data_IF_773461738450
#
_entry.id   IF_773461738450
#
_cell.length_a   1.000
_cell.length_b   1.000
_cell.length_c   1.000
_cell.angle_alpha   90.00
_cell.angle_beta   90.00
_cell.angle_gamma   90.00
#
_symmetry.space_group_name_H-M   'P 1'
#
loop_
_entity.id
_entity.type
_entity.pdbx_description
1 polymer ?
#
# COMPACT_ATOMS: atom_id res chain seq x y z
N UNK A 1 -15.37 23.94 19.56
CA UNK A 1 -13.82 23.64 19.75
C UNK A 1 -13.01 23.05 18.92
N UNK A 2 -11.80 23.67 18.58
CA UNK A 2 -10.87 23.22 17.48
C UNK A 2 -10.55 21.50 17.58
N UNK A 3 -10.93 20.77 16.69
CA UNK A 3 -10.90 19.05 16.86
C UNK A 3 -8.98 19.00 16.52
N UNK A 4 -8.42 18.21 17.25
CA UNK A 4 -7.04 18.06 17.30
C UNK A 4 -7.02 16.49 16.83
N UNK A 5 -6.07 16.55 15.68
CA UNK A 5 -6.00 15.44 15.69
C UNK A 5 -5.27 14.31 16.94
N UNK A 6 -4.21 14.66 17.01
CA UNK A 6 -2.99 14.06 18.01
C UNK A 6 -3.88 13.96 19.06
N UNK A 7 -4.39 15.06 19.64
CA UNK A 7 -4.87 14.86 21.17
C UNK A 7 -6.49 14.41 21.21
N UNK A 8 -7.17 14.54 20.15
CA UNK A 8 -8.54 14.29 20.42
C UNK A 8 -9.54 12.64 19.95
N UNK A 9 -8.50 12.32 18.68
CA UNK A 9 -7.94 11.24 17.84
C UNK A 9 -7.60 10.33 18.04
N UNK A 10 -6.16 10.48 17.94
CA UNK A 10 -4.68 9.69 17.97
C UNK A 10 -4.39 8.60 19.09
N UNK A 11 -4.24 9.77 20.27
CA UNK A 11 -4.18 9.74 21.48
C UNK A 11 -5.54 9.08 22.33
N UNK A 12 -6.38 9.23 22.45
CA UNK A 12 -7.83 8.35 23.07
C UNK A 12 -7.87 7.22 22.45
N UNK A 13 -7.73 7.07 21.32
CA UNK A 13 -7.90 5.60 20.10
C UNK A 13 -6.38 4.34 20.91
N UNK A 14 -5.84 5.04 20.81
CA UNK A 14 -4.44 4.32 21.57
C UNK A 14 -4.93 3.86 23.07
N UNK A 15 -5.44 5.19 23.53
CA UNK A 15 -5.07 4.34 24.95
C UNK A 15 -5.98 3.26 25.18
N UNK A 16 -7.23 3.80 24.48
CA UNK A 16 -8.45 2.61 24.14
C UNK A 16 -7.75 1.26 24.28
N UNK A 17 -6.79 1.06 23.33
CA UNK A 17 -6.39 0.08 22.97
C UNK A 17 -5.54 -0.36 23.84
N UNK A 18 -4.79 0.36 24.54
CA UNK A 18 -3.56 -0.01 25.83
C UNK A 18 -4.62 -0.87 26.92
N UNK A 19 -5.73 0.25 27.62
CA UNK A 19 -6.56 -0.55 28.13
C UNK A 19 -7.39 -1.97 27.82
N UNK A 20 -7.69 -2.11 26.62
CA UNK A 20 -8.43 -3.53 26.39
C UNK A 20 -7.18 -4.45 26.21
N UNK A 21 -5.71 -4.25 26.65
CA UNK A 21 -4.70 -5.18 26.26
C UNK A 21 -4.55 -5.71 24.86
N UNK A 22 -5.03 -4.97 23.61
CA UNK A 22 -4.60 -5.32 22.49
C UNK A 22 -3.08 -4.42 22.04
N UNK A 23 -2.53 -3.28 22.91
CA UNK A 23 -1.83 -2.66 22.26
C UNK A 23 -0.63 -2.62 23.31
N UNK A 24 0.21 -2.81 23.92
CA UNK A 24 0.65 -2.99 24.55
C UNK A 24 1.37 -1.52 25.05
N UNK A 25 1.70 -1.28 26.46
CA UNK A 25 2.15 0.61 26.61
C UNK A 25 3.69 0.83 25.90
N UNK A 26 4.63 0.15 25.30
CA UNK A 26 5.52 0.43 24.81
C UNK A 26 5.34 0.61 23.50
N UNK A 27 4.42 0.07 22.98
CA UNK A 27 3.81 0.27 21.73
C UNK A 27 3.49 1.35 21.30
N UNK A 28 2.35 2.03 22.16
CA UNK A 28 1.40 2.66 22.56
C UNK A 28 2.64 4.25 22.35
N UNK A 29 3.40 4.22 23.56
CA UNK A 29 4.46 5.37 23.58
C UNK A 29 5.24 5.60 22.73
N UNK A 30 6.32 4.50 22.01
CA UNK A 30 6.58 4.46 20.95
C UNK A 30 5.27 5.18 19.39
N UNK A 31 4.49 4.78 19.24
CA UNK A 31 3.11 5.13 18.42
C UNK A 31 3.15 6.69 18.28
N UNK A 32 2.83 7.31 20.02
CA UNK A 32 2.87 8.64 20.17
C UNK A 32 3.57 9.40 20.14
N UNK A 33 5.06 8.74 20.19
CA UNK A 33 6.39 9.68 19.81
C UNK A 33 6.54 10.07 18.55
N UNK A 34 5.61 8.90 17.71
CA UNK A 34 6.16 8.83 16.12
C UNK A 34 4.96 9.99 15.37
N UNK A 35 3.98 9.98 16.09
CA UNK A 35 2.87 11.09 15.71
C UNK A 35 3.06 12.53 16.42
N UNK A 36 3.83 13.06 17.26
CA UNK A 36 3.98 14.16 18.38
C UNK A 36 5.16 14.42 17.23
N UNK A 37 6.32 14.11 16.35
CA UNK A 37 7.40 14.15 15.70
C UNK A 37 6.72 14.69 14.45
N UNK A 38 5.71 13.75 13.89
CA UNK A 38 5.17 14.15 12.50
C UNK A 38 4.40 15.49 12.68
N UNK A 39 3.90 15.88 13.61
CA UNK A 39 2.82 16.96 14.05
C UNK A 39 3.87 18.51 13.54
N UNK A 40 5.10 18.20 14.35
CA UNK A 40 5.85 18.92 14.30
C UNK A 40 6.47 19.28 12.97
N UNK A 41 6.69 18.25 11.88
CA UNK A 41 7.02 18.08 10.98
C UNK A 41 6.17 19.03 10.06
N UNK A 42 4.55 18.07 9.66
CA UNK A 42 3.77 18.24 8.83
C UNK A 42 3.05 19.46 9.16
N UNK A 43 3.19 20.26 10.72
CA UNK A 43 2.26 21.21 11.02
C UNK A 43 0.73 21.41 11.09
N UNK A 44 0.00 19.58 11.44
CA UNK A 44 -1.49 19.41 10.90
C UNK A 44 -1.76 19.49 12.61
N UNK A 45 -1.16 20.00 13.59
CA UNK A 45 -2.47 20.35 14.75
C UNK A 45 -3.18 21.64 14.92
N UNK A 46 -4.22 21.53 15.65
CA UNK A 46 -5.51 22.50 15.11
C UNK A 46 -5.31 23.81 16.05
N UNK A 47 -3.71 23.65 16.75
CA UNK A 47 -3.29 24.80 17.72
C UNK A 47 -2.10 25.80 17.12
N UNK A 48 -2.45 26.03 15.96
CA UNK A 48 -0.91 27.00 15.28
C UNK A 48 -0.39 26.08 13.93
N UNK A 49 -0.86 25.14 13.48
CA UNK A 49 -1.13 24.85 11.97
C UNK A 49 -2.33 24.20 11.34
N UNK A 50 -2.44 23.64 10.03
CA UNK A 50 -3.38 23.49 9.43
C UNK A 50 -3.83 21.89 9.25
N UNK A 51 -4.85 21.46 10.18
CA UNK A 51 -5.24 20.21 9.81
C UNK A 51 -5.22 19.54 8.83
N UNK A 52 -5.65 20.39 7.42
CA UNK A 52 -5.57 19.65 5.98
C UNK A 52 -3.82 18.85 5.91
N UNK A 53 -3.03 19.43 6.36
CA UNK A 53 -1.84 19.23 6.33
C UNK A 53 -1.47 17.78 6.52
N UNK A 54 -2.20 16.83 7.37
CA UNK A 54 -2.74 15.60 7.88
C UNK A 54 -2.49 14.49 5.98
N UNK A 55 -2.93 15.25 5.42
CA UNK A 55 -3.12 14.84 3.54
C UNK A 55 -1.40 14.23 3.52
N UNK A 56 -0.43 15.02 3.65
CA UNK A 56 0.78 15.18 4.01
C UNK A 56 1.35 14.07 4.62
N UNK A 57 0.85 14.11 5.94
CA UNK A 57 1.31 13.20 6.76
C UNK A 57 1.01 11.59 6.49
N UNK A 58 0.03 11.58 6.04
CA UNK A 58 -0.68 10.14 5.30
C UNK A 58 -0.23 9.55 4.30
N UNK A 59 0.54 10.79 3.33
CA UNK A 59 1.31 10.23 2.21
C UNK A 59 2.39 10.01 2.79
N UNK A 60 3.23 9.95 3.99
CA UNK A 60 4.60 9.80 4.06
C UNK A 60 5.23 8.43 4.57
N UNK A 61 6.24 8.84 4.30
CA UNK A 61 7.36 7.33 4.92
C UNK A 61 7.18 7.16 6.27
N UNK A 62 6.83 8.41 7.59
CA UNK A 62 6.81 8.64 8.92
C UNK A 62 5.12 8.13 9.41
N UNK A 63 4.23 8.38 8.22
CA UNK A 63 2.64 7.38 8.37
C UNK A 63 3.09 5.65 7.84
N UNK A 64 3.78 5.20 6.82
CA UNK A 64 3.93 4.22 6.27
C UNK A 64 4.68 3.72 7.74
N UNK A 65 5.81 4.20 8.64
CA UNK A 65 6.25 3.91 9.90
C UNK A 65 5.72 3.27 10.76
N UNK A 66 4.25 3.82 11.00
CA UNK A 66 3.45 4.42 12.24
C UNK A 66 2.62 2.92 11.91
N UNK A 67 2.30 2.88 10.85
CA UNK A 67 1.80 1.53 9.95
C UNK A 67 2.72 0.07 10.50
N UNK A 68 3.60 0.13 9.87
CA UNK A 68 4.83 -1.11 10.20
C UNK A 68 4.98 -0.99 12.02
N UNK A 69 4.88 -0.11 12.81
CA UNK A 69 4.46 0.00 13.70
C UNK A 69 3.48 -1.13 14.31
N UNK A 70 2.58 -0.60 14.34
CA UNK A 70 1.20 -1.21 14.62
C UNK A 70 0.67 -2.64 14.25
N UNK A 71 1.40 -2.73 12.87
CA UNK A 71 1.00 -3.85 12.02
C UNK A 71 0.79 -5.49 12.94
N UNK A 72 1.37 -5.64 14.09
CA UNK A 72 1.04 -6.63 14.80
C UNK A 72 -0.64 -7.05 15.27
N UNK A 73 -1.08 -8.23 15.18
CA UNK A 73 -1.82 -8.56 15.05
C UNK A 73 -3.31 -8.13 16.06
N UNK A 74 -3.04 -7.05 16.31
CA UNK A 74 -4.47 -5.97 16.62
C UNK A 74 -4.25 -4.64 15.91
N UNK A 75 -3.47 -4.18 15.50
CA UNK A 75 -3.46 -3.08 15.09
C UNK A 75 -4.10 -2.28 13.28
N UNK A 76 -4.48 -3.33 12.61
CA UNK A 76 -5.49 -2.90 12.05
C UNK A 76 -6.37 -2.51 11.91
N UNK A 77 -7.07 -2.81 13.38
CA UNK A 77 -8.23 -1.97 13.64
C UNK A 77 -8.01 -0.89 14.06
N UNK A 78 -6.55 -0.65 14.88
CA UNK A 78 -6.40 0.30 15.51
C UNK A 78 -6.08 2.07 14.34
N UNK A 79 -5.69 1.12 13.36
CA UNK A 79 -5.51 2.22 12.29
C UNK A 79 -6.48 2.14 11.45
N UNK A 80 -7.29 1.48 11.16
CA UNK A 80 -8.60 1.83 10.71
C UNK A 80 -9.34 2.62 11.41
N UNK A 81 -9.59 2.35 12.72
CA UNK A 81 -10.68 3.15 13.74
C UNK A 81 -9.92 4.51 13.76
N UNK A 82 -8.50 4.88 13.54
CA UNK A 82 -8.07 6.15 13.62
C UNK A 82 -8.16 7.02 12.40
N UNK A 83 -8.11 6.40 11.43
CA UNK A 83 -8.76 6.52 10.04
C UNK A 83 -10.40 7.39 9.55
N UNK A 84 -11.24 6.29 10.37
CA UNK A 84 -12.09 6.79 10.05
C UNK A 84 -12.79 8.27 11.24
N UNK A 85 -12.15 8.14 12.40
CA UNK A 85 -12.24 8.60 13.15
C UNK A 85 -11.79 10.36 12.90
N UNK A 86 -10.92 10.39 12.14
CA UNK A 86 -10.05 11.57 11.05
C UNK A 86 -11.32 11.97 10.11
N UNK A 87 -11.88 10.69 9.30
CA UNK A 87 -12.59 11.62 8.21
C UNK A 87 -13.97 11.66 8.81
N UNK A 88 -14.47 11.55 9.99
CA UNK A 88 -15.89 12.24 10.41
C UNK A 88 -15.47 13.14 11.16
N UNK A 89 -14.56 13.38 11.34
CA UNK A 89 -13.93 14.83 12.44
C UNK A 89 -13.48 15.90 11.41
N UNK A 90 -12.78 15.72 10.53
CA UNK A 90 -12.48 16.66 8.99
C UNK A 90 -13.46 16.47 8.29
N UNK A 91 -14.42 16.13 7.84
CA UNK A 91 -15.52 15.66 6.73
C UNK A 91 -15.57 16.88 5.56
N UNK A 92 -15.17 17.77 6.08
CA UNK A 92 -15.31 19.16 5.41
C UNK A 92 -13.87 18.85 4.07
N UNK A 93 -12.97 18.38 4.95
CA UNK A 93 -11.69 18.35 3.59
C UNK A 93 -11.58 17.30 2.80
N UNK A 94 -12.55 17.71 1.73
CA UNK A 94 -12.19 16.35 0.71
C UNK A 94 -11.34 15.73 -0.08
N UNK A 95 -10.18 16.25 0.34
CA UNK A 95 -9.23 15.67 -0.20
C UNK A 95 -8.31 14.47 0.74
N UNK A 96 -8.43 15.11 1.78
CA UNK A 96 -7.88 14.29 3.31
C UNK A 96 -8.90 13.04 3.25
N UNK A 97 -10.45 13.20 2.97
CA UNK A 97 -11.36 12.05 3.00
C UNK A 97 -11.18 10.82 2.12
N UNK A 98 -10.57 11.47 0.92
CA UNK A 98 -9.91 10.50 -0.03
C UNK A 98 -8.75 10.18 0.19
N UNK A 99 -7.96 10.61 0.69
CA UNK A 99 -6.39 9.74 0.98
C UNK A 99 -6.87 8.59 2.05
N UNK A 100 -7.99 8.72 2.88
CA UNK A 100 -8.08 8.49 4.26
C UNK A 100 -8.46 6.89 3.28
N UNK A 101 -9.60 7.23 2.56
CA UNK A 101 -10.90 5.95 1.60
C UNK A 101 -9.33 5.51 1.22
N UNK A 102 -8.31 5.85 0.65
CA UNK A 102 -7.44 4.89 -0.20
C UNK A 102 -6.61 3.91 0.78
N UNK A 103 -5.98 4.43 2.40
CA UNK A 103 -5.84 4.12 2.90
C UNK A 103 -6.15 2.90 3.77
N UNK A 104 -7.52 3.10 4.26
CA UNK A 104 -8.33 1.95 4.52
C UNK A 104 -8.59 0.85 3.83
N UNK A 105 -8.95 1.19 2.25
CA UNK A 105 -8.77 0.11 1.17
C UNK A 105 -7.49 -0.68 1.54
N UNK A 106 -6.18 0.00 1.57
CA UNK A 106 -5.09 -0.73 1.71
C UNK A 106 -4.75 -1.61 2.67
N UNK A 107 -5.52 -1.19 3.65
CA UNK A 107 -5.00 -1.39 5.09
C UNK A 107 -5.89 -2.91 5.41
N UNK A 108 -7.41 -2.83 4.93
CA UNK A 108 -8.45 -3.80 5.27
C UNK A 108 -8.10 -5.08 4.10
N UNK A 109 -7.02 -4.78 2.95
CA UNK A 109 -6.58 -5.93 2.39
C UNK A 109 -5.65 -6.66 3.09
N UNK A 110 -5.66 -7.93 3.20
CA UNK A 110 -4.95 -9.22 3.93
C UNK A 110 -4.11 -8.82 3.37
N UNK A 111 -2.48 -8.01 3.85
CA UNK A 111 -1.26 -8.25 2.82
C UNK A 111 -0.60 -9.52 3.39
N UNK A 112 -0.38 -10.07 2.75
CA UNK A 112 0.66 -11.25 2.57
C UNK A 112 1.67 -10.55 2.15
N UNK A 113 2.44 -10.64 3.55
CA UNK A 113 3.89 -9.95 3.51
C UNK A 113 5.07 -10.98 4.10
N UNK A 114 4.97 -11.82 3.45
CA UNK A 114 5.99 -12.84 3.39
C UNK A 114 7.43 -12.27 3.54
N UNK A 115 7.94 -11.71 4.57
CA UNK A 115 9.80 -11.65 4.74
C UNK A 115 10.31 -13.01 4.84
N UNK A 116 10.65 -13.45 3.77
CA UNK A 116 11.21 -14.68 4.05
C UNK A 116 12.94 -14.46 4.26
N UNK A 117 13.03 -15.37 5.60
CA UNK A 117 13.96 -15.30 6.29
C UNK A 117 14.96 -16.44 5.43
N UNK A 118 16.02 -16.73 4.98
CA UNK A 118 16.67 -17.85 4.42
C UNK A 118 16.61 -19.08 4.73
N UNK A 119 15.95 -20.00 4.47
CA UNK A 119 16.43 -21.48 4.74
C UNK A 119 15.08 -22.37 4.86
N UNK A 120 13.84 -22.06 5.26
CA UNK A 120 12.72 -22.85 5.38
C UNK A 120 11.38 -23.42 4.08
N UNK A 121 11.25 -24.17 3.72
CA UNK A 121 10.51 -24.62 3.13
C UNK A 121 8.93 -24.05 2.90
N UNK A 122 8.50 -24.01 1.95
CA UNK A 122 6.92 -23.22 2.63
C UNK A 122 5.77 -24.11 2.84
N UNK A 123 5.29 -23.91 4.10
CA UNK A 123 3.75 -25.01 4.41
C UNK A 123 2.96 -24.55 3.21
N UNK A 124 2.33 -25.54 2.96
CA UNK A 124 1.20 -26.01 2.25
C UNK A 124 0.08 -25.14 2.64
N UNK A 125 -1.08 -24.24 2.36
CA UNK A 125 -2.13 -23.61 2.40
C UNK A 125 -2.67 -23.65 0.91
N UNK A 126 -4.44 -23.53 1.29
CA UNK A 126 -5.18 -24.57 0.51
C UNK A 126 -5.62 -24.25 -1.02
N UNK A 127 -5.91 -25.44 -1.15
CA UNK A 127 -6.35 -25.27 -2.75
C UNK A 127 -8.18 -24.54 -2.67
N UNK A 128 -8.06 -23.79 -3.65
CA UNK A 128 -8.97 -22.78 -4.26
C UNK A 128 -9.18 -21.96 -5.39
N UNK A 129 -9.16 -22.14 -6.38
CA UNK A 129 -9.32 -21.44 -7.61
C UNK A 129 -8.40 -21.96 -9.03
N UNK A 130 -9.10 -22.61 -9.73
CA UNK A 130 -8.90 -23.09 -11.01
C UNK A 130 -8.12 -22.02 -11.84
N UNK A 131 -6.68 -21.78 -12.21
CA UNK A 131 -6.28 -20.49 -13.33
C UNK A 131 -6.24 -21.05 -14.66
N UNK A 132 -7.00 -20.41 -15.29
CA UNK A 132 -7.39 -20.94 -17.04
C UNK A 132 -5.92 -21.10 -17.27
N UNK A 133 -5.07 -21.90 -16.90
CA UNK A 133 -3.80 -22.43 -17.60
C UNK A 133 -3.60 -21.76 -19.45
N UNK A 134 -4.24 -22.00 -19.77
CA UNK A 134 -4.22 -21.65 -21.09
C UNK A 134 -4.19 -20.29 -21.63
N UNK A 135 -5.21 -19.34 -20.86
CA UNK A 135 -4.61 -17.68 -20.98
C UNK A 135 -3.16 -17.23 -20.10
N UNK A 136 -2.71 -18.34 -18.86
CA UNK A 136 -1.65 -17.73 -18.95
C UNK A 136 -0.44 -18.36 -19.22
N UNK A 137 -0.81 -18.98 -20.01
CA UNK A 137 0.46 -19.76 -21.09
C UNK A 137 0.18 -18.64 -22.39
N UNK A 138 -0.69 -18.50 -23.30
CA UNK A 138 -0.65 -17.30 -24.11
C UNK A 138 -0.36 -16.02 -24.01
N UNK A 139 -0.81 -15.45 -22.51
CA UNK A 139 -0.19 -14.71 -22.39
C UNK A 139 1.36 -14.81 -21.93
N UNK A 140 1.85 -15.72 -21.60
CA UNK A 140 2.99 -15.71 -21.19
C UNK A 140 3.97 -15.14 -22.81
N UNK A 141 3.82 -16.25 -23.81
CA UNK A 141 4.42 -15.80 -25.09
C UNK A 141 4.59 -15.07 -26.12
N UNK A 142 3.27 -13.89 -25.30
CA UNK A 142 2.70 -12.81 -26.02
C UNK A 142 3.57 -11.65 -25.31
N UNK A 143 3.88 -11.70 -23.98
CA UNK A 143 4.97 -10.98 -23.13
C UNK A 143 6.50 -11.14 -23.63
N UNK A 144 6.48 -12.37 -24.14
CA UNK A 144 7.89 -12.60 -24.40
C UNK A 144 8.55 -12.08 -25.65
N UNK A 145 7.20 -12.44 -26.93
CA UNK A 145 7.01 -11.74 -28.35
C UNK A 145 7.16 -10.17 -28.27
N UNK A 146 6.41 -9.39 -27.54
CA UNK A 146 6.05 -7.99 -27.69
C UNK A 146 7.11 -7.13 -27.03
N UNK A 147 7.20 -8.12 -25.53
CA UNK A 147 8.45 -6.70 -24.43
C UNK A 147 9.98 -7.66 -24.69
N UNK A 148 9.70 -8.64 -25.04
CA UNK A 148 11.40 -8.93 -25.54
C UNK A 148 12.32 -9.64 -23.65
N UNK A 149 11.18 -10.05 -22.78
CA UNK A 149 11.66 -9.98 -21.88
C UNK A 149 10.47 -11.08 -21.21
N UNK A 150 11.61 -12.39 -20.69
CA UNK A 150 10.97 -13.84 -20.03
C UNK A 150 10.07 -13.27 -18.26
N UNK A 151 9.01 -13.43 -19.20
CA UNK A 151 7.69 -13.28 -17.66
C UNK A 151 7.95 -14.18 -16.49
N UNK A 152 7.85 -14.10 -15.21
CA UNK A 152 7.79 -14.93 -14.23
C UNK A 152 5.87 -15.12 -13.91
N UNK A 153 5.76 -16.44 -14.33
CA UNK A 153 4.33 -16.84 -13.81
C UNK A 153 4.56 -16.86 -12.20
N UNK A 154 2.96 -16.77 -11.95
CA UNK A 154 2.72 -16.63 -10.77
C UNK A 154 1.33 -17.06 -11.02
N UNK A 155 1.09 -17.68 -9.73
CA UNK A 155 -0.08 -18.29 -8.90
C UNK A 155 -1.60 -17.92 -9.63
N UNK A 156 -1.06 -15.73 -9.85
CA UNK A 156 -2.33 -15.09 -10.43
C UNK A 156 -2.07 -14.59 -11.91
N UNK A 157 -1.05 -15.04 -12.25
CA UNK A 157 -0.96 -14.36 -13.45
C UNK A 157 1.04 -14.00 -13.83
N UNK A 158 1.40 -13.05 -14.13
CA UNK A 158 3.09 -13.10 -14.48
C UNK A 158 3.57 -11.87 -14.23
N UNK A 159 4.63 -11.59 -13.93
CA UNK A 159 5.84 -10.82 -13.25
C UNK A 159 6.99 -10.34 -14.39
N UNK A 160 7.12 -9.07 -14.96
CA UNK A 160 8.11 -8.71 -16.36
C UNK A 160 9.17 -7.82 -15.12
N UNK A 161 10.44 -8.10 -15.53
CA UNK A 161 11.19 -7.34 -14.88
C UNK A 161 11.88 -6.58 -16.02
N UNK A 162 12.30 -5.24 -15.92
CA UNK A 162 13.33 -4.57 -17.03
C UNK A 162 13.83 -4.12 -15.97
N UNK A 163 15.42 -4.84 -16.27
CA UNK A 163 16.60 -4.65 -15.66
C UNK A 163 16.69 -3.77 -14.00
N UNK A 164 15.83 -4.50 -13.12
CA UNK A 164 15.29 -3.61 -12.03
C UNK A 164 14.97 -2.21 -11.90
N UNK A 165 14.76 -1.67 -13.19
CA UNK A 165 14.27 -0.55 -13.09
C UNK A 165 12.72 -0.38 -12.91
N UNK A 166 12.22 -1.27 -14.09
CA UNK A 166 10.89 -1.68 -14.13
C UNK A 166 10.28 -2.50 -13.66
N UNK A 167 9.07 -2.88 -12.61
CA UNK A 167 8.53 -3.87 -12.66
C UNK A 167 7.10 -4.07 -12.74
N UNK A 168 6.66 -4.37 -13.90
CA UNK A 168 4.83 -5.00 -14.67
C UNK A 168 4.82 -5.63 -14.13
N UNK A 169 3.85 -6.15 -13.14
CA UNK A 169 3.15 -7.28 -12.58
C UNK A 169 1.49 -7.21 -12.92
N UNK A 170 0.95 -8.20 -13.51
CA UNK A 170 -0.56 -8.74 -14.74
C UNK A 170 -0.91 -9.67 -13.51
N UNK A 171 -2.00 -9.71 -12.62
CA UNK A 171 -2.88 -10.61 -12.77
C UNK A 171 -3.99 -10.33 -12.83
N UNK A 172 -4.80 -11.60 -13.47
CA UNK A 172 -5.75 -12.13 -14.27
C UNK A 172 -6.30 -12.62 -13.31
N UNK A 173 -7.75 -12.20 -12.86
CA UNK A 173 -8.62 -12.15 -12.25
C UNK A 173 -9.84 -12.70 -12.62
N UNK A 174 -11.12 -13.46 -11.98
CA UNK A 174 -12.01 -14.00 -12.77
C UNK A 174 -12.82 -13.08 -13.62
N UNK A 175 -13.00 -12.06 -13.60
CA UNK A 175 -13.53 -10.81 -14.33
C UNK A 175 -12.84 -9.56 -14.47
N UNK A 176 -11.25 -8.96 -14.14
CA UNK A 176 -10.49 -8.42 -14.62
C UNK A 176 -9.94 -8.34 -14.30
N UNK A 177 -8.32 -7.66 -15.10
CA UNK A 177 -7.09 -7.84 -15.44
C UNK A 177 -6.51 -6.54 -14.39
N UNK A 178 -5.77 -6.96 -13.24
CA UNK A 178 -5.30 -5.48 -12.41
C UNK A 178 -3.50 -5.80 -13.49
N UNK A 179 -3.32 -4.10 -13.63
CA UNK A 179 -1.87 -4.42 -14.09
C UNK A 179 -1.58 -3.49 -13.24
N UNK A 180 0.07 -3.60 -12.49
CA UNK A 180 0.65 -2.86 -11.52
C UNK A 180 1.83 -2.41 -12.21
N UNK A 181 1.94 -0.99 -12.40
CA UNK A 181 3.13 -0.52 -13.14
C UNK A 181 4.10 -0.50 -11.65
N UNK A 182 5.41 -0.90 -11.91
CA UNK A 182 6.26 -0.26 -10.20
C UNK A 182 7.69 0.19 -10.89
N UNK A 183 8.26 1.25 -10.51
CA UNK A 183 9.52 2.20 -10.91
C UNK A 183 10.14 1.37 -9.14
N UNK A 184 11.30 0.91 -9.47
CA UNK A 184 12.02 0.19 -8.07
C UNK A 184 13.11 1.88 -8.22
N UNK A 185 14.00 1.94 -9.28
CA UNK A 185 14.82 2.85 -8.95
C UNK A 185 14.63 3.50 -10.43
N UNK A 186 14.98 5.04 -10.28
CA UNK A 186 14.68 5.93 -11.68
C UNK A 186 16.13 6.38 -11.83
N UNK A 187 16.77 5.38 -13.28
CA UNK A 187 17.63 5.49 -13.77
C UNK A 187 18.51 7.51 -14.01
N UNK A 188 19.48 7.94 -14.32
CA UNK A 188 20.32 8.85 -14.41
C UNK A 188 19.76 9.03 -15.71
N UNK A 189 19.28 8.37 -16.24
CA UNK A 189 19.00 8.44 -18.41
C UNK A 189 17.22 8.35 -18.03
N UNK A 190 16.88 9.54 -18.09
CA UNK A 190 15.00 9.33 -18.06
C UNK A 190 14.88 8.69 -19.44
N UNK A 191 15.05 9.11 -20.95
CA UNK A 191 15.10 8.03 -22.14
C UNK A 191 14.96 6.50 -21.80
N UNK A 192 15.66 6.60 -20.53
CA UNK A 192 15.50 4.35 -20.73
C UNK A 192 14.33 4.56 -20.05
N UNK A 193 13.98 5.34 -19.18
CA UNK A 193 12.48 4.82 -18.25
C UNK A 193 11.04 5.53 -18.80
N UNK A 194 11.24 6.14 -19.90
CA UNK A 194 10.39 6.64 -20.56
C UNK A 194 10.37 5.31 -22.15
N UNK A 195 11.09 4.94 -22.61
CA UNK A 195 11.27 3.83 -23.61
C UNK A 195 10.67 2.94 -22.92
N UNK A 196 10.79 2.44 -21.41
CA UNK A 196 10.10 1.39 -20.82
C UNK A 196 8.60 1.47 -20.64
N UNK A 197 8.02 2.50 -20.14
CA UNK A 197 7.02 2.90 -19.97
C UNK A 197 5.96 2.91 -21.30
N UNK A 198 6.79 3.14 -22.36
CA UNK A 198 6.23 3.38 -23.57
C UNK A 198 5.96 1.77 -24.38
N UNK A 199 6.89 0.92 -23.63
CA UNK A 199 6.61 -0.48 -24.13
C UNK A 199 5.59 -1.12 -23.55
N UNK A 200 5.45 -0.86 -22.09
CA UNK A 200 4.20 -1.39 -21.30
C UNK A 200 3.22 -0.27 -21.39
N UNK A 201 3.05 0.38 -21.73
CA UNK A 201 1.91 1.30 -22.14
C UNK A 201 1.18 0.75 -23.89
N UNK A 202 2.22 0.47 -24.61
CA UNK A 202 1.49 -0.51 -25.68
C UNK A 202 0.81 -1.65 -26.11
N UNK A 203 2.22 -2.35 -24.78
CA UNK A 203 1.52 -3.98 -24.14
C UNK A 203 0.19 -3.79 -23.71
N UNK A 204 -0.13 -2.59 -22.74
CA UNK A 204 -1.62 -2.73 -22.48
C UNK A 204 -2.44 -2.50 -22.87
N UNK A 205 -2.38 -1.64 -23.75
CA UNK A 205 -3.42 -1.48 -24.86
C UNK A 205 -3.41 -2.15 -25.70
N UNK A 206 -2.92 -3.30 -26.18
CA UNK A 206 -2.66 -4.46 -26.77
C UNK A 206 -3.73 -5.72 -26.29
N UNK A 207 -3.17 -5.74 -24.74
CA UNK A 207 -4.45 -6.66 -23.87
C UNK A 207 -5.70 -6.05 -23.56
N UNK A 208 -5.82 -5.07 -23.99
CA UNK A 208 -7.63 -4.22 -23.78
C UNK A 208 -8.17 -4.64 -24.93
N UNK A 209 -7.43 -5.07 -26.26
CA UNK A 209 -7.89 -5.41 -27.60
C UNK A 209 -8.07 -6.23 -27.78
N UNK A 210 -7.96 -7.38 -26.92
CA UNK A 210 -8.29 -8.96 -26.72
C UNK A 210 -9.55 -9.04 -25.70
#
# INVERSE_FOLDING_TARGET
MKLDFLRHIFNPIIDKYVRSGKLSSKEAIEAKKMVYQAEEKFKFSAYGGNPANLVYYFKSDDFSSLIKLLSSSSAGDILIEVLEETKSSYSEIKELNEVIDNLIRAISKPTVNKRFKDGEKPPQSPSGGDLNLDLVSSLTSFVEEKLGFKPVTTERGFLVKFNNIVELKINVLKRSTKIELKIKNIPNKQDLLITYLEKVLGFVQEIIRI
#
